data_IF_296580814586
#
_entry.id   IF_296580814586
#
_cell.length_a   1.000
_cell.length_b   1.000
_cell.length_c   1.000
_cell.angle_alpha   90.00
_cell.angle_beta   90.00
_cell.angle_gamma   90.00
#
_symmetry.space_group_name_H-M   'P 1'
#
loop_
_entity.id
_entity.type
_entity.pdbx_description
1 polymer ?
#
# COMPACT_ATOMS: atom_id res chain seq x y z
N UNK A 1 -4.47 14.84 -2.79
CA UNK A 1 -5.52 15.01 -3.39
C UNK A 1 -5.79 13.50 -3.18
N UNK A 2 -6.64 12.62 -2.57
CA UNK A 2 -6.22 11.30 -2.14
C UNK A 2 -7.23 10.57 -3.74
N UNK A 3 -6.79 9.67 -4.11
CA UNK A 3 -7.27 8.80 -5.14
C UNK A 3 -8.71 7.70 -4.78
N UNK A 4 -9.09 7.89 -5.66
CA UNK A 4 -11.03 7.01 -5.44
C UNK A 4 -10.52 5.89 -4.66
N UNK A 5 -9.64 4.99 -5.30
CA UNK A 5 -9.39 3.62 -5.35
C UNK A 5 -8.18 3.65 -4.14
N UNK A 6 -8.28 4.58 -2.96
CA UNK A 6 -7.08 4.24 -2.00
C UNK A 6 -8.01 3.05 -1.00
N UNK A 7 -6.83 2.14 -0.61
CA UNK A 7 -6.94 1.20 0.46
C UNK A 7 -6.15 1.85 1.84
N UNK A 8 -6.75 0.94 2.70
CA UNK A 8 -6.39 0.98 3.74
C UNK A 8 -5.12 -0.10 4.50
N UNK A 9 -4.17 0.00 5.43
CA UNK A 9 -3.51 -0.71 5.61
C UNK A 9 -3.68 -2.29 5.51
N UNK A 10 -5.16 -2.19 6.52
CA UNK A 10 -5.70 -3.55 6.61
C UNK A 10 -5.96 -3.97 5.49
N UNK A 11 -6.68 -3.24 4.52
CA UNK A 11 -7.27 -3.68 3.34
C UNK A 11 -6.42 -4.02 2.09
N UNK A 12 -5.42 -3.35 2.31
CA UNK A 12 -4.39 -3.62 1.62
C UNK A 12 -3.52 -4.86 1.56
N UNK A 13 -3.32 -5.32 3.06
CA UNK A 13 -2.72 -6.40 3.35
C UNK A 13 -3.36 -7.67 3.25
N UNK A 14 -4.54 -7.30 2.99
CA UNK A 14 -5.78 -8.28 2.52
C UNK A 14 -5.78 -9.04 1.21
N UNK A 15 -5.83 -7.44 0.72
CA UNK A 15 -5.69 -7.53 -1.02
C UNK A 15 -4.11 -8.11 -2.14
N UNK A 16 -3.12 -7.86 -0.91
CA UNK A 16 -1.84 -8.37 -0.90
C UNK A 16 -1.25 -9.70 -0.64
N UNK A 17 -2.08 -10.21 0.55
CA UNK A 17 -1.73 -11.62 1.12
C UNK A 17 -1.30 -11.28 1.53
N UNK A 18 -0.43 -10.11 2.62
CA UNK A 18 0.31 -9.67 3.43
C UNK A 18 0.05 -9.76 4.76
N UNK A 19 0.88 -9.80 5.90
CA UNK A 19 0.76 -9.28 7.10
C UNK A 19 0.99 -7.60 6.92
N UNK A 20 -0.48 -6.98 7.67
CA UNK A 20 -0.64 -5.48 8.06
C UNK A 20 0.67 -5.02 8.78
N UNK A 21 1.68 -5.65 9.34
CA UNK A 21 2.59 -5.40 10.46
C UNK A 21 4.00 -5.36 9.08
N UNK A 22 4.14 -6.10 8.14
CA UNK A 22 4.77 -6.35 7.37
C UNK A 22 4.84 -4.75 6.50
N UNK A 23 3.50 -5.04 6.27
CA UNK A 23 2.79 -3.36 4.97
C UNK A 23 3.22 -2.31 5.48
N UNK A 24 3.36 -2.19 6.79
CA UNK A 24 3.35 -0.89 7.25
C UNK A 24 4.62 -0.67 7.37
N UNK A 25 5.31 -1.08 7.47
CA UNK A 25 6.82 -1.21 7.26
C UNK A 25 7.62 -0.68 6.16
N UNK A 26 6.98 -1.20 4.79
CA UNK A 26 7.32 -1.22 3.77
C UNK A 26 6.98 0.31 3.38
N UNK A 27 6.17 0.95 3.37
CA UNK A 27 5.12 2.12 3.79
C UNK A 27 6.03 3.23 4.41
N UNK A 28 6.34 2.73 5.82
CA UNK A 28 7.58 3.32 6.12
C UNK A 28 8.81 3.72 5.69
N UNK A 29 9.48 2.34 4.98
CA UNK A 29 10.39 2.21 4.33
C UNK A 29 10.40 2.89 3.44
N UNK A 30 9.00 3.08 2.51
CA UNK A 30 9.29 4.14 1.25
C UNK A 30 9.46 2.76 0.37
N UNK A 31 9.55 1.30 0.22
CA UNK A 31 9.58 0.56 -0.69
C UNK A 31 8.35 0.15 -1.28
N UNK A 32 7.03 0.68 -0.84
CA UNK A 32 6.15 0.42 -1.72
C UNK A 32 5.33 1.22 -1.80
N UNK A 33 4.32 1.72 -3.04
CA UNK A 33 3.92 3.16 -2.83
C UNK A 33 2.68 3.11 -1.96
N UNK A 34 2.66 4.41 -1.22
CA UNK A 34 1.71 4.74 0.00
C UNK A 34 1.73 6.02 -0.25
N UNK A 35 0.39 6.77 0.55
CA UNK A 35 -0.15 8.02 1.01
C UNK A 35 -0.11 8.12 2.84
N UNK A 36 0.19 8.85 3.20
CA UNK A 36 0.06 9.30 4.65
C UNK A 36 -1.15 10.19 4.47
N UNK A 37 -1.57 9.48 5.59
CA UNK A 37 -3.16 11.02 5.44
C UNK A 37 -3.91 10.96 7.22
N UNK A 38 -3.55 11.75 7.29
CA UNK A 38 -4.41 11.90 9.06
C UNK A 38 -3.50 10.89 9.82
N UNK A 39 -2.46 10.58 10.05
CA UNK A 39 -1.78 9.58 10.82
C UNK A 39 -2.30 8.30 10.01
N UNK A 40 -2.55 7.77 9.13
CA UNK A 40 -2.99 6.69 8.62
C UNK A 40 -2.22 6.28 7.31
N UNK A 41 -1.45 5.27 6.64
CA UNK A 41 -1.62 4.65 5.36
C UNK A 41 -2.23 4.70 4.68
N UNK A 42 -2.35 5.31 3.15
CA UNK A 42 -3.53 4.52 2.49
C UNK A 42 -2.37 4.18 1.26
N UNK A 43 -3.15 2.98 0.60
CA UNK A 43 -2.72 2.55 -0.53
C UNK A 43 -3.43 2.65 -1.96
N UNK A 44 -2.75 2.95 -2.89
CA UNK A 44 -4.01 3.09 -4.30
C UNK A 44 -3.66 1.95 -5.01
N UNK A 45 -4.96 1.62 -5.13
CA UNK A 45 -4.62 -0.04 -6.03
C UNK A 45 -3.83 0.06 -6.83
N UNK A 46 -4.39 1.17 -7.78
CA UNK A 46 -3.31 1.19 -9.14
C UNK A 46 -1.65 1.31 -9.05
N UNK A 47 -1.55 2.00 -7.95
CA UNK A 47 0.06 1.93 -7.47
C UNK A 47 0.46 0.84 -7.17
N UNK A 48 -0.71 -0.03 -6.48
CA UNK A 48 -0.06 -1.20 -6.03
C UNK A 48 0.27 -2.38 -7.00
N UNK A 49 -0.81 -2.36 -7.93
CA UNK A 49 -0.47 -2.94 -9.18
C UNK A 49 0.81 -3.34 -9.59
N UNK A 50 0.81 -1.79 -10.16
CA UNK A 50 2.50 -1.34 -10.73
C UNK A 50 3.42 -1.76 -9.99
N UNK A 51 3.38 -1.73 -8.89
CA UNK A 51 4.76 -1.96 -7.99
C UNK A 51 4.76 -3.38 -8.11
N UNK A 52 3.67 -4.10 -7.81
CA UNK A 52 3.49 -5.81 -7.80
C UNK A 52 4.17 -6.21 -9.55
N UNK A 53 3.87 -5.74 -10.18
CA UNK A 53 3.68 -5.88 -11.72
C UNK A 53 5.75 -5.81 -11.73
N UNK A 54 6.30 -4.76 -11.18
CA UNK A 54 7.78 -4.27 -11.39
C UNK A 54 8.33 -5.56 -10.56
N UNK A 55 7.86 -5.65 -8.71
CA UNK A 55 9.07 -6.16 -8.17
C UNK A 55 8.52 -7.61 -7.98
N UNK A 56 7.54 -8.07 -8.67
CA UNK A 56 7.11 -9.50 -8.26
C UNK A 56 7.49 -10.26 -9.71
N UNK A 57 7.82 -9.83 -10.58
CA UNK A 57 7.91 -10.64 -12.00
C UNK A 57 7.21 -11.84 -11.71
#
# INVERSE_FOLDING_TARGET
>A
MIPKDTMTVKEASTYLSMDAEALERLAVERRIPAIEHDGQWLFSKKSIDKWRTRSGA
#
